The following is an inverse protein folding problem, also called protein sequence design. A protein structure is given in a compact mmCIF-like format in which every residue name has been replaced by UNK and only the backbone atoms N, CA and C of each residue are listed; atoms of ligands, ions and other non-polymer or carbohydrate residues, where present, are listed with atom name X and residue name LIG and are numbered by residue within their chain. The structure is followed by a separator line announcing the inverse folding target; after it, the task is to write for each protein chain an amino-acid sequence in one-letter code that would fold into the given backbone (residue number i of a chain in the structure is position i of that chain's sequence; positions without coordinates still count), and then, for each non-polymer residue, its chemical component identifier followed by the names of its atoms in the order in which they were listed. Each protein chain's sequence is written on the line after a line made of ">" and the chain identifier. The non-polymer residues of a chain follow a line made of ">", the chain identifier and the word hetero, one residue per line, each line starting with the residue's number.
data_IF_910721323480
#
_entry.id   IF_910721323480
#
_cell.length_a   1.000
_cell.length_b   1.000
_cell.length_c   1.000
_cell.angle_alpha   90.00
_cell.angle_beta   90.00
_cell.angle_gamma   90.00
#
_symmetry.space_group_name_H-M   'P 1'
#
loop_
_entity.id
_entity.type
_entity.pdbx_description
1 polymer ?
#
# COMPACT_ATOMS: atom_id res chain seq x y z
N UNK A 1 -12.99 -0.39 -1.73
CA UNK A 1 -11.43 -0.26 -1.66
C UNK A 1 -11.62 -1.69 -0.25
N UNK A 2 -10.27 -1.91 -0.91
CA UNK A 2 -9.33 -3.10 0.39
C UNK A 2 -9.49 -2.32 1.58
N UNK A 3 -9.65 -2.95 3.03
CA UNK A 3 -9.36 -2.54 3.95
C UNK A 3 -7.82 -1.86 4.21
N UNK A 4 -7.05 -2.99 3.51
CA UNK A 4 -5.46 -2.87 3.64
C UNK A 4 -5.16 -1.55 2.59
N UNK A 5 -5.86 -0.75 1.62
CA UNK A 5 -5.50 0.35 1.16
C UNK A 5 -5.54 1.02 1.98
N UNK A 6 -7.08 1.20 2.37
CA UNK A 6 -7.06 2.30 3.35
C UNK A 6 -6.56 2.66 4.47
N UNK A 7 -6.12 1.64 5.16
CA UNK A 7 -5.33 1.52 5.92
C UNK A 7 -3.42 1.99 5.82
N UNK A 8 -3.73 1.57 4.66
CA UNK A 8 -1.94 2.29 4.17
C UNK A 8 -2.03 4.38 4.22
N UNK A 9 -3.23 4.20 3.65
CA UNK A 9 -3.75 5.75 3.57
C UNK A 9 -3.24 6.48 4.71
N UNK A 10 -4.18 6.07 5.45
CA UNK A 10 -4.40 6.58 7.02
C UNK A 10 -3.42 7.03 7.68
N UNK A 11 -2.47 5.56 7.54
CA UNK A 11 -0.89 5.54 8.01
C UNK A 11 0.06 6.51 7.67
N UNK A 12 0.08 6.91 6.06
CA UNK A 12 0.59 7.20 5.26
C UNK A 12 0.58 8.80 5.66
N UNK A 13 -1.01 9.07 6.00
CA UNK A 13 -1.75 10.85 5.99
C UNK A 13 -0.91 11.11 7.50
N UNK A 14 -0.62 9.87 8.62
CA UNK A 14 -0.74 9.85 10.13
C UNK A 14 0.60 10.21 10.37
N UNK A 15 1.65 9.45 9.22
CA UNK A 15 3.29 9.62 9.45
C UNK A 15 3.32 11.51 8.76
N UNK A 16 3.39 11.72 7.87
CA UNK A 16 3.46 13.13 7.24
C UNK A 16 3.16 14.04 8.10
N UNK A 17 1.41 13.77 9.04
CA UNK A 17 1.25 14.80 9.70
C UNK A 17 1.94 15.38 11.03
N UNK A 18 2.43 13.44 11.22
CA UNK A 18 3.80 14.18 12.87
C UNK A 18 4.28 14.24 12.67
N UNK A 19 5.38 14.08 11.30
CA UNK A 19 6.54 14.39 10.78
C UNK A 19 6.58 15.81 10.71
N UNK A 20 5.39 16.74 9.96
CA UNK A 20 5.34 18.30 10.11
C UNK A 20 5.36 18.53 11.78
N UNK A 21 4.75 18.11 12.43
CA UNK A 21 4.40 18.76 13.67
C UNK A 21 5.04 18.14 15.00
N UNK A 22 5.79 16.91 15.00
CA UNK A 22 7.25 17.03 15.50
C UNK A 22 8.83 17.50 15.37
N UNK A 23 8.75 17.19 13.66
CA UNK A 23 9.59 17.24 12.94
C UNK A 23 10.62 18.92 13.55
N UNK A 24 10.21 19.91 14.00
CA UNK A 24 10.80 21.10 14.37
C UNK A 24 11.02 20.47 15.92
N UNK A 25 10.42 20.01 16.66
CA UNK A 25 11.19 19.18 17.60
C UNK A 25 12.91 18.72 17.49
N UNK A 26 13.27 17.72 17.34
CA UNK A 26 13.95 17.51 16.87
C UNK A 26 14.86 18.00 15.38
N UNK A 27 14.66 19.53 15.34
CA UNK A 27 15.82 20.51 14.49
C UNK A 27 15.41 20.23 12.86
N UNK A 28 14.22 19.42 12.41
CA UNK A 28 14.35 18.71 11.04
C UNK A 28 13.40 19.98 10.27
N UNK A 29 14.13 20.59 9.55
CA UNK A 29 13.72 21.68 8.73
C UNK A 29 12.50 21.29 8.58
N UNK A 30 11.44 21.87 8.47
CA UNK A 30 9.57 21.92 7.66
C UNK A 30 9.84 21.42 5.96
N UNK A 31 10.64 22.00 5.60
CA UNK A 31 11.30 21.91 4.04
C UNK A 31 11.06 20.33 3.76
N UNK A 32 11.47 19.66 4.96
CA UNK A 32 11.75 18.01 4.30
C UNK A 32 10.03 17.46 4.59
N UNK A 33 9.58 17.74 4.98
CA UNK A 33 8.19 17.17 5.25
C UNK A 33 6.97 17.39 4.03
N UNK A 34 7.96 18.89 3.53
CA UNK A 34 6.85 19.96 2.68
C UNK A 34 7.08 19.01 1.17
N UNK A 35 8.75 18.73 1.22
CA UNK A 35 9.13 18.44 -0.42
C UNK A 35 8.68 16.42 -0.48
N UNK A 36 8.50 16.19 0.74
CA UNK A 36 8.45 14.78 0.95
C UNK A 36 6.78 14.06 0.83
N UNK A 37 6.02 15.80 0.99
CA UNK A 37 4.57 15.51 0.86
C UNK A 37 4.08 15.80 -0.94
N UNK A 38 4.92 16.62 -1.06
CA UNK A 38 5.33 17.04 -2.77
C UNK A 38 5.28 15.64 -3.88
N UNK A 39 6.73 15.34 -3.24
CA UNK A 39 6.51 14.26 -3.88
C UNK A 39 5.65 12.82 -4.03
N UNK A 40 5.61 12.68 -2.86
CA UNK A 40 4.42 11.79 -2.83
C UNK A 40 2.64 12.14 -3.78
N UNK A 41 2.76 13.44 -3.30
CA UNK A 41 1.31 13.76 -4.29
C UNK A 41 1.38 13.61 -5.68
N UNK A 42 2.83 14.05 -6.26
CA UNK A 42 3.68 13.94 -7.87
C UNK A 42 3.48 12.18 -7.56
N UNK A 43 4.18 11.55 -7.23
CA UNK A 43 3.84 10.28 -7.58
C UNK A 43 2.50 9.80 -7.44
N UNK A 44 1.52 10.09 -6.86
CA UNK A 44 0.03 9.65 -6.89
C UNK A 44 -0.60 10.37 -8.40
N UNK A 45 -0.21 11.64 -8.73
CA UNK A 45 -0.97 11.69 -9.75
C UNK A 45 -0.40 11.46 -11.25
N UNK A 46 1.16 11.12 -10.99
CA UNK A 46 1.30 10.56 -11.50
C UNK A 46 1.09 8.48 -11.97
N UNK A 47 0.92 8.23 -11.22
CA UNK A 47 0.42 6.56 -11.08
C UNK A 47 -1.33 6.74 -11.44
N UNK A 48 -2.10 7.96 -11.00
CA UNK A 48 -3.57 7.76 -11.34
C UNK A 48 -3.92 8.31 -12.87
N UNK A 49 -2.74 9.04 -13.15
CA UNK A 49 -3.49 9.80 -14.19
C UNK A 49 -2.25 9.20 -15.72
N UNK A 50 -1.38 8.03 -14.99
CA UNK A 50 -0.72 7.61 -16.21
C UNK A 50 -1.06 6.64 -16.00
N UNK A 51 -1.09 5.87 -15.18
CA UNK A 51 -0.88 4.24 -14.81
C UNK A 51 -2.14 3.54 -14.13
N UNK A 52 -2.97 4.59 -14.01
CA UNK A 52 -4.59 4.15 -13.73
C UNK A 52 -4.48 3.35 -12.33
N UNK A 53 -3.79 3.60 -11.79
CA UNK A 53 -3.72 2.89 -9.99
C UNK A 53 -2.97 1.85 -9.75
N UNK A 54 -2.08 0.98 -10.85
CA UNK A 54 -1.58 -0.28 -11.23
C UNK A 54 -0.17 -0.16 -10.48
N UNK A 55 0.39 1.05 -10.27
CA UNK A 55 1.32 1.39 -9.21
C UNK A 55 0.92 1.49 -7.65
N UNK A 56 -0.01 1.99 -7.00
CA UNK A 56 -0.18 1.75 -6.03
C UNK A 56 -1.38 0.25 -5.40
N UNK A 57 -1.63 -0.38 -6.99
CA UNK A 57 -1.94 -1.78 -6.50
C UNK A 57 -1.10 -2.58 -6.16
N UNK A 58 0.58 -2.52 -6.93
CA UNK A 58 1.60 -3.02 -6.32
C UNK A 58 1.87 -2.98 -4.80
N UNK A 59 1.88 -1.36 -4.42
CA UNK A 59 2.24 -1.26 -2.71
C UNK A 59 1.43 -2.51 -2.17
N UNK A 60 0.07 -1.94 -2.38
CA UNK A 60 -1.09 -2.85 -1.69
C UNK A 60 -0.87 -4.53 -1.58
N UNK A 61 -0.70 -4.81 -2.74
CA UNK A 61 -0.52 -6.56 -3.00
C UNK A 61 1.35 -6.84 -2.38
N UNK A 62 2.67 -5.69 -2.17
CA UNK A 62 3.26 -6.00 -1.38
C UNK A 62 3.25 -6.14 -0.16
N UNK A 63 2.30 -5.19 0.48
CA UNK A 63 1.52 -5.33 2.13
C UNK A 63 0.40 -6.82 2.55
N UNK A 64 -0.41 -6.51 1.57
CA UNK A 64 -0.72 -8.13 1.07
C UNK A 64 -0.62 -9.30 1.37
N UNK A 65 0.47 -9.17 0.59
CA UNK A 65 1.31 -10.87 0.40
C UNK A 65 1.90 -11.44 1.05
N UNK A 66 2.08 -10.90 2.23
CA UNK A 66 2.70 -11.04 3.81
C UNK A 66 1.34 -12.23 4.11
N UNK A 67 0.26 -11.59 4.30
CA UNK A 67 -0.87 -12.13 5.13
C UNK A 67 -1.17 -13.63 4.73
N UNK A 68 -1.24 -14.23 5.83
CA UNK A 68 -1.52 -16.02 5.71
C UNK A 68 -2.50 -16.06 5.40
N UNK A 69 -3.96 -15.07 5.71
CA UNK A 69 -5.54 -15.63 4.86
C UNK A 69 -5.16 -15.87 2.96
N UNK A 70 -4.63 -14.52 2.41
CA UNK A 70 -4.29 -14.73 1.63
C UNK A 70 -3.79 -16.29 0.94
N UNK A 71 -2.50 -16.64 1.40
CA UNK A 71 -1.91 -17.87 1.37
C UNK A 71 -2.96 -19.29 1.58
N UNK A 72 -3.06 -19.33 2.64
CA UNK A 72 -4.75 -20.33 2.74
C UNK A 72 -5.36 -20.32 1.38
N UNK A 73 -6.17 -19.22 1.19
CA UNK A 73 -7.26 -19.06 0.16
C UNK A 73 -6.26 -19.26 -0.87
N UNK A 74 -5.18 -18.94 -1.63
CA UNK A 74 -4.63 -19.60 -2.64
C UNK A 74 -4.58 -21.34 -2.60
N UNK A 75 -3.90 -21.77 -1.36
CA UNK A 75 -3.65 -22.81 -1.40
C UNK A 75 -4.89 -24.08 -1.52
N UNK A 76 -5.91 -23.45 -0.59
CA UNK A 76 -7.37 -24.12 -0.72
C UNK A 76 -7.80 -23.90 -2.07
N UNK A 77 -7.99 -22.75 -2.96
CA UNK A 77 -8.20 -22.84 -4.50
C UNK A 77 -7.43 -23.74 -5.44
N UNK A 78 -6.12 -23.95 -5.06
CA UNK A 78 -5.23 -25.00 -6.05
C UNK A 78 -5.92 -26.26 -5.89
N UNK A 79 -5.96 -26.37 -4.51
CA UNK A 79 -6.10 -27.93 -4.40
C UNK A 79 -7.56 -28.44 -4.62
N UNK A 80 -8.54 -27.33 -4.66
CA UNK A 80 -9.48 -27.14 -5.46
C UNK A 80 -9.69 -27.54 -6.97
N UNK A 81 -8.89 -27.41 -7.71
CA UNK A 81 -8.28 -27.47 -8.80
C UNK A 81 -7.75 -28.47 -9.09
N UNK A 82 -6.48 -28.92 -8.08
CA UNK A 82 -5.75 -30.53 -8.05
C UNK A 82 -7.04 -31.98 -7.89
N UNK A 83 -8.23 -31.21 -7.02
CA UNK A 83 -9.12 -32.65 -6.97
C UNK A 83 -9.68 -32.72 -8.03
N UNK A 84 -10.19 -31.73 -8.61
CA UNK A 84 -11.55 -31.46 -9.83
C UNK A 84 -10.48 -32.31 -11.22
N UNK A 85 -9.43 -31.84 -11.42
CA UNK A 85 -8.28 -32.61 -11.93
C UNK A 85 -8.14 -34.11 -11.96
N UNK A 86 -8.03 -34.63 -10.46
CA UNK A 86 -7.87 -35.76 -10.37
C UNK A 86 -9.32 -37.00 -10.14
N UNK A 87 -10.53 -36.31 -10.19
CA UNK A 87 -12.08 -36.86 -10.38
C UNK A 87 -12.39 -37.15 -11.85
N UNK A 88 -11.77 -35.89 -13.02
CA UNK A 88 -11.78 -35.81 -14.46
C UNK A 88 -10.65 -36.01 -14.94
#
# INVERSE_FOLDING_TARGET
>A
MRQTSLNIIAISIFILTMSALLGPIFNISPLIPAIATFSVMVLVTIDTLGWQGQGSMIIVDLVEGTSSERRERVIRHEAGHFLVAYLL
#
